data_IF_114326720303
#
_entry.id   IF_114326720303
#
_cell.length_a   1.000
_cell.length_b   1.000
_cell.length_c   1.000
_cell.angle_alpha   90.00
_cell.angle_beta   90.00
_cell.angle_gamma   90.00
#
_symmetry.space_group_name_H-M   'P 1'
#
loop_
_entity.id
_entity.type
_entity.pdbx_description
1 polymer ?
#
# COMPACT_ATOMS: atom_id res chain seq x y z
N UNK A 1 9.09 8.25 23.53
CA UNK A 1 9.59 7.26 22.77
C UNK A 1 9.48 6.61 21.40
N UNK A 2 7.79 6.58 21.35
CA UNK A 2 7.13 6.02 19.81
C UNK A 2 7.56 6.87 18.78
N UNK A 3 7.61 8.02 18.87
CA UNK A 3 7.97 9.10 17.88
C UNK A 3 9.20 8.95 17.00
N UNK A 4 10.57 8.56 17.72
CA UNK A 4 11.54 8.26 17.46
C UNK A 4 11.93 6.55 17.04
N UNK A 5 10.93 5.95 17.20
CA UNK A 5 11.26 4.57 16.76
C UNK A 5 10.20 4.49 15.61
N UNK A 6 8.84 5.15 15.13
CA UNK A 6 8.67 5.47 13.94
C UNK A 6 9.66 5.86 13.03
N UNK A 7 10.53 7.32 13.21
CA UNK A 7 11.64 7.61 12.26
C UNK A 7 12.30 6.80 11.96
N UNK A 8 12.86 5.81 13.22
CA UNK A 8 13.67 4.71 12.25
C UNK A 8 12.98 3.85 11.29
N UNK A 9 11.51 3.36 11.50
CA UNK A 9 11.28 2.41 10.93
C UNK A 9 10.56 3.25 9.47
N UNK A 10 10.54 4.09 9.12
CA UNK A 10 10.22 5.14 8.02
C UNK A 10 11.81 5.03 7.25
N UNK A 11 12.75 5.16 8.21
CA UNK A 11 14.62 5.63 7.49
C UNK A 11 14.50 4.10 7.04
N UNK A 12 14.45 2.94 7.55
CA UNK A 12 14.54 1.15 6.86
C UNK A 12 13.84 1.76 5.80
N UNK A 13 12.51 1.55 6.35
CA UNK A 13 12.05 1.40 4.81
C UNK A 13 12.69 2.27 3.64
N UNK A 14 12.51 3.36 3.49
CA UNK A 14 13.36 4.43 2.82
C UNK A 14 14.64 3.50 2.08
N UNK A 15 15.73 2.83 2.56
CA UNK A 15 16.66 2.41 2.31
C UNK A 15 16.10 1.09 1.62
N UNK A 16 15.24 0.49 2.35
CA UNK A 16 15.04 -1.06 1.87
C UNK A 16 14.83 -1.10 0.15
N UNK A 17 13.81 0.10 0.06
CA UNK A 17 13.07 0.99 -1.65
C UNK A 17 13.99 1.02 -2.20
N UNK A 18 15.37 1.67 -1.68
CA UNK A 18 16.33 1.66 -2.47
C UNK A 18 17.13 0.68 -3.05
N UNK A 19 17.53 0.16 -2.33
CA UNK A 19 17.80 -1.32 -2.21
C UNK A 19 17.25 -2.49 -2.78
N UNK A 20 16.09 -2.23 -2.95
CA UNK A 20 15.06 -3.30 -3.77
C UNK A 20 15.58 -2.71 -5.22
N UNK A 21 15.39 -1.38 -6.01
CA UNK A 21 15.74 -0.65 -7.07
C UNK A 21 16.75 -0.75 -7.23
N UNK A 22 17.85 -0.92 -6.23
CA UNK A 22 19.52 -1.23 -6.74
C UNK A 22 19.50 -2.58 -6.93
N UNK A 23 19.26 -3.50 -6.29
CA UNK A 23 18.88 -4.82 -6.48
C UNK A 23 18.03 -5.32 -8.27
N UNK A 24 16.76 -4.80 -8.39
CA UNK A 24 16.05 -5.15 -10.08
C UNK A 24 17.21 -4.86 -10.74
N UNK A 25 17.72 -3.53 -10.62
CA UNK A 25 18.38 -2.64 -11.73
C UNK A 25 19.90 -3.38 -11.99
N UNK A 26 20.41 -4.50 -11.22
CA UNK A 26 22.00 -5.29 -11.42
C UNK A 26 21.38 -6.65 -11.27
N UNK A 27 20.03 -6.69 -11.67
CA UNK A 27 19.49 -8.03 -11.77
C UNK A 27 19.77 -9.55 -10.86
N UNK A 28 20.41 -9.16 -9.85
CA UNK A 28 20.33 -9.76 -8.43
C UNK A 28 19.50 -10.14 -7.74
N UNK A 29 18.89 -11.20 -8.25
CA UNK A 29 17.58 -11.93 -8.07
C UNK A 29 17.86 -12.49 -5.80
N UNK A 30 18.66 -12.82 -6.07
CA UNK A 30 18.89 -13.02 -4.30
C UNK A 30 19.00 -12.07 -3.47
N UNK A 31 19.61 -11.38 -3.96
CA UNK A 31 19.76 -9.76 -2.84
C UNK A 31 18.08 -9.00 -2.97
N UNK A 32 17.42 -8.82 -4.11
CA UNK A 32 16.42 -8.82 -4.69
C UNK A 32 14.74 -9.42 -3.51
N UNK A 33 14.87 -10.19 -3.57
CA UNK A 33 14.07 -11.02 -2.71
C UNK A 33 14.48 -10.97 -1.29
N UNK A 34 15.67 -11.03 -0.71
CA UNK A 34 16.16 -10.76 1.14
C UNK A 34 15.43 -9.21 0.88
N UNK A 35 15.88 -8.08 0.03
CA UNK A 35 15.43 -6.69 0.64
C UNK A 35 13.77 -6.62 0.27
N UNK A 36 13.42 -7.59 -0.34
CA UNK A 36 11.65 -7.44 -0.63
C UNK A 36 10.89 -7.66 0.88
N UNK A 37 11.88 -8.70 1.39
CA UNK A 37 11.20 -9.65 2.79
C UNK A 37 11.34 -8.51 4.00
N UNK A 38 12.32 -7.72 3.57
CA UNK A 38 12.73 -6.32 4.76
C UNK A 38 12.10 -5.33 4.69
N UNK A 39 11.83 -5.15 3.05
CA UNK A 39 10.28 -4.17 3.01
C UNK A 39 9.20 -4.59 3.54
N UNK A 40 8.39 -5.89 3.26
CA UNK A 40 7.64 -5.75 3.86
C UNK A 40 7.52 -6.59 5.57
N UNK A 41 8.02 -7.16 5.83
CA UNK A 41 8.23 -6.93 7.58
C UNK A 41 8.78 -5.32 8.30
N UNK A 42 9.22 -4.40 7.27
CA UNK A 42 9.47 -3.10 7.93
C UNK A 42 7.55 -2.23 7.33
N UNK A 43 7.17 -2.68 6.34
CA UNK A 43 6.03 -1.93 6.55
C UNK A 43 4.92 -2.55 6.83
N UNK A 44 5.13 -3.98 7.34
CA UNK A 44 4.26 -4.33 8.21
C UNK A 44 4.00 -3.85 9.82
N UNK A 45 5.30 -3.42 9.99
CA UNK A 45 5.29 -3.07 11.50
C UNK A 45 4.93 -1.88 11.64
N UNK A 46 4.93 -0.84 10.55
CA UNK A 46 4.51 0.54 10.40
C UNK A 46 2.59 0.50 9.97
N UNK A 47 2.05 -0.21 9.59
CA UNK A 47 0.57 -0.80 9.22
C UNK A 47 0.33 -1.50 10.68
N UNK A 48 1.29 -1.81 11.58
CA UNK A 48 0.97 -2.13 12.66
C UNK A 48 0.49 -1.02 14.04
N UNK A 49 1.49 -0.08 13.26
CA UNK A 49 1.33 1.03 14.71
C UNK A 49 0.43 2.31 14.07
N UNK A 50 -0.24 2.07 12.83
CA UNK A 50 -1.61 2.84 12.22
C UNK A 50 -2.59 2.03 12.56
N UNK A 51 -2.69 0.44 12.62
CA UNK A 51 -3.67 -0.57 12.76
C UNK A 51 -4.23 -0.18 14.99
N UNK A 52 -3.56 0.71 15.49
CA UNK A 52 -3.97 0.54 16.80
C UNK A 52 -4.75 0.50 17.35
N UNK A 53 -6.13 -0.01 17.35
CA UNK A 53 -7.83 -0.15 17.94
C UNK A 53 -8.29 1.25 17.58
N UNK A 54 -7.46 1.93 16.59
CA UNK A 54 -8.02 3.65 16.47
C UNK A 54 -9.34 3.23 15.31
N UNK A 55 -10.30 3.49 15.52
CA UNK A 55 -11.65 3.82 14.22
C UNK A 55 -11.03 4.34 12.82
N UNK A 56 -11.32 4.21 12.03
CA UNK A 56 -11.74 4.66 10.54
C UNK A 56 -11.70 5.88 10.99
N UNK A 57 -10.77 7.12 10.49
CA UNK A 57 -11.50 8.68 10.45
C UNK A 57 -11.25 8.84 8.70
N UNK A 58 -12.28 9.58 9.05
CA UNK A 58 -12.88 9.98 7.44
C UNK A 58 -11.80 11.43 7.13
N UNK A 59 -11.63 11.46 6.08
CA UNK A 59 -11.24 12.99 5.30
C UNK A 59 -11.92 13.56 4.24
N UNK A 60 -12.09 15.13 4.34
CA UNK A 60 -13.19 14.60 3.42
C UNK A 60 -12.79 15.92 2.85
N UNK A 61 -11.46 17.02 3.18
CA UNK A 61 -10.99 18.34 2.65
C UNK A 61 -9.64 18.15 3.46
N UNK A 62 -9.00 19.04 2.23
CA UNK A 62 -7.29 19.36 2.58
C UNK A 62 -7.02 19.68 4.16
N UNK A 63 -8.06 20.85 4.78
CA UNK A 63 -7.97 21.34 5.69
C UNK A 63 -8.16 20.45 7.11
N UNK A 64 -9.06 19.35 6.67
CA UNK A 64 -9.40 18.52 7.83
C UNK A 64 -7.98 17.86 7.95
N UNK A 65 -7.56 17.02 7.36
CA UNK A 65 -5.82 16.51 6.85
C UNK A 65 -5.33 17.23 7.76
N UNK A 66 -5.22 18.48 7.86
CA UNK A 66 -4.33 19.50 9.17
C UNK A 66 -4.64 19.12 10.44
N UNK A 67 -5.50 18.50 10.77
CA UNK A 67 -6.04 18.46 12.05
C UNK A 67 -5.62 17.17 12.64
N UNK A 68 -4.86 16.12 11.69
CA UNK A 68 -4.46 15.15 11.98
C UNK A 68 -3.42 14.91 12.89
N UNK A 69 -3.32 14.78 14.22
CA UNK A 69 -2.34 14.72 15.07
C UNK A 69 -1.68 13.13 15.28
N UNK A 70 -2.02 12.06 15.03
CA UNK A 70 -1.35 10.87 15.12
C UNK A 70 -1.97 10.07 14.15
N UNK A 71 -0.77 9.32 13.59
CA UNK A 71 -1.15 7.86 13.32
C UNK A 71 -2.27 7.13 13.31
N UNK A 72 -2.95 6.46 12.30
CA UNK A 72 -4.30 5.75 12.49
C UNK A 72 -4.49 5.52 11.06
N UNK A 73 -5.94 4.84 10.70
CA UNK A 73 -6.41 4.47 9.43
C UNK A 73 -7.12 5.54 9.54
N UNK A 74 -7.14 6.05 7.55
CA UNK A 74 -7.72 7.41 6.98
C UNK A 74 -8.62 7.21 5.99
N UNK A 75 -9.79 7.22 5.84
CA UNK A 75 -10.73 7.02 4.39
C UNK A 75 -10.94 8.20 3.79
N UNK A 76 -10.18 8.84 2.68
CA UNK A 76 -10.57 9.90 2.09
C UNK A 76 -11.66 10.18 1.10
N UNK A 77 -12.42 10.34 1.06
CA UNK A 77 -13.57 10.78 0.85
C UNK A 77 -14.30 11.89 -0.30
N UNK A 78 -15.24 11.74 -1.06
CA UNK A 78 -15.67 12.92 -1.67
C UNK A 78 -15.80 14.21 -1.12
N UNK A 79 -15.13 15.46 -1.46
CA UNK A 79 -15.26 15.75 -2.80
C UNK A 79 -13.55 15.92 -3.28
N UNK A 80 -12.81 14.89 -2.11
CA UNK A 80 -11.07 14.79 -2.81
C UNK A 80 -11.20 13.49 -3.59
N UNK A 81 -10.21 12.94 -4.16
CA UNK A 81 -10.07 12.18 -5.16
C UNK A 81 -8.32 11.37 -4.75
N UNK A 82 -8.10 10.28 -5.17
CA UNK A 82 -7.04 9.34 -5.16
C UNK A 82 -5.68 10.15 -5.24
N UNK A 83 -5.30 11.36 -5.93
CA UNK A 83 -4.73 12.18 -5.79
C UNK A 83 -4.08 12.99 -4.12
N UNK A 84 -5.48 13.37 -3.92
CA UNK A 84 -5.38 14.27 -2.54
C UNK A 84 -4.95 12.94 -1.43
N UNK A 85 -5.24 11.46 -1.78
CA UNK A 85 -4.93 11.15 -0.47
C UNK A 85 -3.66 10.25 -0.93
N UNK A 86 -2.92 10.14 -1.42
CA UNK A 86 -1.74 10.44 -2.17
C UNK A 86 -0.67 11.32 -1.30
N UNK A 87 -1.02 12.64 -1.41
CA UNK A 87 -0.80 13.73 -0.79
C UNK A 87 -0.69 13.86 0.53
N UNK A 88 -1.93 13.53 1.00
CA UNK A 88 -2.41 13.33 2.61
C UNK A 88 -1.43 12.19 3.46
N UNK A 89 -1.32 11.04 2.35
CA UNK A 89 -0.17 9.72 2.68
C UNK A 89 1.16 9.97 3.03
N UNK A 90 1.14 11.32 1.91
CA UNK A 90 3.10 11.77 2.14
C UNK A 90 2.98 12.90 3.21
N UNK A 91 2.14 13.47 3.25
CA UNK A 91 2.26 14.79 4.30
C UNK A 91 2.26 13.66 6.13
N UNK A 92 1.84 12.95 5.98
CA UNK A 92 1.30 12.39 7.05
C UNK A 92 2.74 11.54 7.12
N UNK A 93 3.17 10.60 6.58
CA UNK A 93 4.82 9.88 6.53
C UNK A 93 5.87 11.10 6.86
N UNK A 94 5.77 12.37 6.22
CA UNK A 94 7.12 13.31 7.05
C UNK A 94 6.45 13.87 7.62
N UNK A 95 5.53 13.94 8.61
CA UNK A 95 5.21 14.15 10.22
C UNK A 95 5.52 13.24 11.02
N UNK A 96 6.14 11.66 10.50
CA UNK A 96 6.51 10.52 11.70
C UNK A 96 5.37 9.58 11.56
N UNK A 97 4.12 10.18 11.26
CA UNK A 97 3.10 9.11 11.52
C UNK A 97 2.55 8.07 10.85
N UNK A 98 2.84 7.03 11.76
CA UNK A 98 2.28 5.57 10.57
C UNK A 98 1.04 5.59 10.37
N UNK A 99 0.45 6.08 8.76
CA UNK A 99 -0.82 5.91 8.83
C UNK A 99 -1.07 4.60 7.45
N UNK A 100 -2.24 4.60 7.36
CA UNK A 100 -2.37 3.97 6.31
C UNK A 100 -3.82 4.71 5.70
N UNK A 101 -4.23 5.20 4.57
CA UNK A 101 -4.73 6.11 3.54
C UNK A 101 -5.09 5.19 2.15
N UNK A 102 -6.93 5.22 2.57
CA UNK A 102 -7.31 4.87 1.44
C UNK A 102 -7.87 5.66 1.29
N UNK A 103 -8.84 5.54 -0.53
CA UNK A 103 -9.27 6.95 -1.40
C UNK A 103 -10.49 6.24 -1.66
N UNK A 104 -11.77 6.83 -1.03
CA UNK A 104 -12.97 6.16 -1.57
C UNK A 104 -13.55 7.19 -2.42
N UNK A 105 -14.08 6.51 -3.66
CA UNK A 105 -15.10 7.28 -4.67
C UNK A 105 -16.32 7.32 -4.36
N UNK A 106 -17.23 8.66 -5.36
CA UNK A 106 -18.56 8.11 -5.33
C UNK A 106 -18.94 6.78 -5.66
N UNK A 107 -19.73 6.24 -4.89
CA UNK A 107 -20.90 4.85 -5.38
C UNK A 107 -21.17 4.73 -7.11
N UNK A 108 -21.26 3.85 -7.31
CA UNK A 108 -21.75 3.56 -8.56
C UNK A 108 -22.90 3.51 -8.77
N UNK A 109 -23.93 2.96 -10.23
CA UNK A 109 -25.15 3.00 -9.69
C UNK A 109 -25.46 1.24 -9.87
N UNK A 110 -24.66 0.49 -9.57
CA UNK A 110 -24.36 -0.34 -8.96
C UNK A 110 -24.25 -0.88 -6.71
N UNK A 111 -24.12 0.38 -6.47
CA UNK A 111 -24.18 0.39 -4.88
C UNK A 111 -22.73 -0.22 -4.71
N UNK A 112 -22.22 -0.17 -5.34
CA UNK A 112 -20.51 -0.66 -4.96
C UNK A 112 -19.82 0.63 -5.20
N UNK A 113 -18.69 0.69 -4.12
CA UNK A 113 -18.29 1.65 -3.93
C UNK A 113 -16.24 1.55 -4.60
N UNK A 114 -16.15 2.66 -5.44
CA UNK A 114 -14.63 2.46 -5.77
C UNK A 114 -13.94 2.79 -4.72
N UNK A 115 -12.54 2.47 -4.45
CA UNK A 115 -11.61 2.53 -3.86
C UNK A 115 -10.20 2.81 -4.39
N UNK A 116 -9.66 3.39 -4.58
CA UNK A 116 -8.23 3.94 -4.87
C UNK A 116 -7.34 4.14 -4.45
N UNK A 117 -6.05 3.34 -4.79
CA UNK A 117 -4.71 3.79 -4.20
C UNK A 117 -3.80 4.10 -5.31
N UNK A 118 -2.91 5.04 -5.03
CA UNK A 118 -2.13 5.24 -6.34
C UNK A 118 -0.17 4.76 -5.57
N UNK A 119 0.30 4.78 -6.97
CA UNK A 119 1.50 4.49 -6.46
C UNK A 119 2.62 5.42 -7.61
N UNK A 120 3.95 5.13 -7.75
CA UNK A 120 4.51 6.03 -8.94
C UNK A 120 4.49 5.60 -10.12
N UNK A 121 3.08 6.14 -10.54
CA UNK A 121 2.45 6.42 -11.84
C UNK A 121 1.82 5.01 -12.48
N UNK A 122 1.35 4.46 -11.13
CA UNK A 122 0.05 3.40 -11.31
C UNK A 122 -0.95 3.58 -10.18
N UNK A 123 -2.20 3.47 -10.65
CA UNK A 123 -3.12 3.56 -10.21
C UNK A 123 -4.16 2.14 -9.93
N UNK A 124 -4.58 1.38 -8.65
CA UNK A 124 -5.36 0.67 -8.14
C UNK A 124 -6.42 0.96 -8.40
N UNK A 125 -7.41 0.44 -8.78
CA UNK A 125 -8.51 0.81 -8.66
C UNK A 125 -9.47 -0.98 -8.67
N UNK A 126 -10.30 -0.71 -7.40
CA UNK A 126 -11.31 -1.84 -7.12
C UNK A 126 -12.89 -1.24 -6.48
N UNK A 127 -13.55 -2.17 -6.59
CA UNK A 127 -15.01 -2.03 -6.35
C UNK A 127 -15.31 -3.29 -5.07
N UNK A 128 -16.00 -2.42 -4.26
CA UNK A 128 -16.25 -3.30 -3.00
C UNK A 128 -17.70 -2.94 -2.31
N UNK A 129 -18.46 -3.45 -1.79
CA UNK A 129 -19.62 -3.32 -1.20
C UNK A 129 -19.33 -2.04 -0.21
N UNK A 130 -20.18 -1.24 -0.23
CA UNK A 130 -20.15 -0.03 0.54
C UNK A 130 -19.93 -0.47 2.06
N UNK A 131 -19.34 0.24 3.11
CA UNK A 131 -19.56 0.14 4.24
C UNK A 131 -21.00 0.10 5.23
N UNK A 132 -21.58 -0.98 6.01
CA UNK A 132 -22.67 -0.42 6.30
C UNK A 132 -22.89 0.90 7.43
N UNK A 133 -22.36 1.72 7.86
CA UNK A 133 -22.70 3.04 8.02
C UNK A 133 -21.01 3.73 6.88
N UNK A 134 -21.41 4.62 6.32
CA UNK A 134 -20.37 5.42 6.04
C UNK A 134 -19.68 6.79 6.13
N UNK A 135 -20.45 7.14 7.38
CA UNK A 135 -19.86 8.42 8.15
C UNK A 135 -18.76 7.25 9.62
N UNK A 136 -18.92 6.08 9.49
CA UNK A 136 -18.21 4.98 10.44
C UNK A 136 -18.17 4.04 9.47
N UNK A 137 -16.64 4.23 9.13
CA UNK A 137 -16.61 2.70 7.82
C UNK A 137 -15.88 1.61 9.44
N UNK A 138 -15.97 0.39 9.42
CA UNK A 138 -15.68 -0.55 10.54
C UNK A 138 -13.70 -1.02 10.03
N UNK A 139 -13.10 -0.95 11.23
CA UNK A 139 -11.62 -1.64 10.53
C UNK A 139 -11.97 -2.89 9.88
N UNK A 140 -12.60 -3.43 10.12
CA UNK A 140 -12.67 -4.49 9.22
C UNK A 140 -12.99 -4.62 7.82
N UNK A 141 -13.80 -4.11 7.84
CA UNK A 141 -13.99 -3.24 6.21
C UNK A 141 -13.10 -2.33 5.55
N UNK A 142 -12.70 -1.51 6.36
CA UNK A 142 -11.35 -0.96 5.88
C UNK A 142 -9.79 -1.71 5.35
N UNK A 143 -9.99 -2.62 6.39
CA UNK A 143 -8.48 -3.69 6.25
C UNK A 143 -9.00 -4.51 4.87
N UNK A 144 -10.41 -5.05 5.05
CA UNK A 144 -11.00 -5.98 3.70
C UNK A 144 -10.30 -4.98 2.07
N UNK A 145 -10.86 -3.78 2.48
CA UNK A 145 -10.73 -3.14 1.08
C UNK A 145 -9.48 -2.65 1.10
N UNK A 146 -8.37 -2.72 1.87
CA UNK A 146 -6.76 -2.58 1.56
C UNK A 146 -6.62 -3.92 0.87
N UNK A 147 -6.74 -4.86 1.66
CA UNK A 147 -6.95 -6.89 0.87
C UNK A 147 -7.18 -6.76 -0.42
N UNK A 148 -7.86 -6.43 -0.71
CA UNK A 148 -8.92 -6.21 -2.02
C UNK A 148 -7.99 -5.81 -3.24
N UNK A 149 -7.46 -4.46 -2.84
CA UNK A 149 -6.55 -3.60 -4.01
C UNK A 149 -5.54 -4.76 -4.24
N UNK A 150 -4.82 -5.68 -3.51
CA UNK A 150 -3.92 -6.25 -3.26
C UNK A 150 -4.15 -7.29 -4.54
N UNK A 151 -4.96 -8.30 -4.00
CA UNK A 151 -5.48 -9.54 -4.60
C UNK A 151 -6.19 -8.82 -5.78
N UNK A 152 -6.75 -7.78 -6.30
CA UNK A 152 -6.99 -7.22 -7.72
C UNK A 152 -5.89 -7.13 -8.55
N UNK A 153 -5.02 -6.66 -8.19
CA UNK A 153 -3.29 -6.45 -9.02
C UNK A 153 -2.96 -8.08 -8.91
N UNK A 154 -2.86 -8.80 -8.00
CA UNK A 154 -2.61 -10.41 -8.71
C UNK A 154 -3.12 -11.16 -9.41
N UNK A 155 -4.68 -10.66 -9.39
CA UNK A 155 -4.98 -11.34 -10.09
C UNK A 155 -5.50 -10.82 -11.65
N UNK A 156 -4.38 -9.52 -11.75
CA UNK A 156 -4.67 -9.13 -13.27
C UNK A 156 -3.29 -9.24 -14.09
N UNK A 157 -2.15 -10.03 -13.09
CA UNK A 157 -0.87 -10.35 -13.34
C UNK A 157 -1.22 -11.11 -14.58
N UNK A 158 -0.61 -10.84 -16.01
CA UNK A 158 -0.64 -11.89 -17.25
C UNK A 158 0.78 -13.19 -16.86
N UNK A 159 -0.35 -14.10 -16.59
CA UNK A 159 1.04 -15.72 -16.48
C UNK A 159 1.52 -16.00 -18.09
N UNK A 160 0.85 -15.72 -18.78
CA UNK A 160 1.98 -16.14 -20.16
C UNK A 160 2.92 -15.20 -20.56
N UNK A 161 3.33 -14.23 -19.73
CA UNK A 161 4.43 -13.40 -20.45
C UNK A 161 5.57 -14.37 -19.35
N UNK A 162 6.66 -13.54 -19.49
CA UNK A 162 8.02 -14.29 -18.73
C UNK A 162 8.06 -13.85 -17.70
N UNK A 163 8.56 -14.76 -16.77
CA UNK A 163 8.68 -13.82 -15.20
C UNK A 163 9.21 -13.25 -14.38
N UNK A 164 10.24 -12.36 -15.45
CA UNK A 164 10.53 -11.01 -15.25
C UNK A 164 9.81 -10.11 -15.27
N UNK A 165 9.04 -9.74 -16.51
CA UNK A 165 7.66 -9.26 -16.82
C UNK A 165 6.61 -9.01 -15.55
N UNK A 166 6.51 -10.52 -15.22
CA UNK A 166 5.70 -10.61 -14.63
C UNK A 166 6.24 -10.21 -12.82
N UNK A 167 7.56 -10.45 -12.76
CA UNK A 167 8.10 -9.65 -11.33
C UNK A 167 8.23 -8.45 -12.02
N UNK A 168 8.65 -7.52 -13.15
CA UNK A 168 8.23 -5.85 -13.61
C UNK A 168 6.78 -5.29 -12.77
N UNK A 169 6.22 -6.14 -13.40
CA UNK A 169 4.24 -5.61 -13.16
C UNK A 169 4.42 -5.70 -11.51
N UNK A 170 4.56 -6.62 -10.76
CA UNK A 170 4.14 -6.70 -9.62
C UNK A 170 5.43 -5.61 -8.79
N UNK A 171 6.47 -5.35 -8.98
CA UNK A 171 7.46 -4.02 -8.75
C UNK A 171 6.72 -2.54 -8.69
N UNK A 172 6.12 -2.59 -10.22
CA UNK A 172 5.37 -1.42 -10.44
C UNK A 172 4.39 -1.07 -9.37
N UNK A 173 3.54 -2.04 -9.52
CA UNK A 173 2.10 -1.83 -8.31
C UNK A 173 2.60 -1.88 -6.63
N UNK A 174 3.86 -2.61 -6.19
CA UNK A 174 3.92 -2.48 -4.74
C UNK A 174 4.06 -1.07 -4.42
N UNK A 175 4.16 0.24 -4.60
CA UNK A 175 3.77 1.53 -3.91
C UNK A 175 2.25 1.77 -3.91
N UNK A 176 1.75 1.41 -4.86
CA UNK A 176 0.29 1.59 -4.61
C UNK A 176 -0.75 0.55 -3.52
N UNK A 177 0.11 -0.19 -3.42
CA UNK A 177 -0.60 -2.05 -2.39
C UNK A 177 0.35 -1.46 -1.62
N UNK A 178 0.84 -1.15 -0.98
CA UNK A 178 2.45 -1.42 -0.15
C UNK A 178 2.23 -2.19 1.18
N UNK A 179 0.96 -2.01 1.63
CA UNK A 179 0.64 -3.13 3.12
C UNK A 179 0.20 -4.24 2.57
N UNK A 180 -0.01 -4.89 1.29
CA UNK A 180 -0.77 -5.99 0.58
C UNK A 180 0.53 -7.33 1.24
N UNK A 181 0.68 -8.03 2.24
CA UNK A 181 1.91 -9.06 1.60
C UNK A 181 1.87 -10.20 0.97
N UNK A 182 0.66 -10.35 0.38
CA UNK A 182 0.39 -11.38 -0.44
C UNK A 182 1.52 -10.72 -1.98
N UNK A 183 1.13 -9.76 -2.28
CA UNK A 183 2.02 -9.00 -3.21
C UNK A 183 3.45 -9.13 -2.73
N UNK A 184 4.14 -9.08 -1.74
CA UNK A 184 5.18 -9.54 -1.45
C UNK A 184 5.78 -10.61 -1.91
N UNK A 185 5.01 -11.69 -1.08
CA UNK A 185 5.11 -12.79 -1.28
C UNK A 185 5.33 -13.69 -2.55
N UNK A 186 4.36 -13.41 -3.79
CA UNK A 186 4.13 -13.38 -4.90
C UNK A 186 5.56 -13.13 -5.15
N UNK A 187 5.68 -11.54 -5.48
CA UNK A 187 7.45 -11.06 -6.15
C UNK A 187 8.40 -11.81 -5.21
N UNK A 188 8.36 -12.30 -4.36
CA UNK A 188 9.73 -13.17 -4.04
C UNK A 188 9.56 -14.38 -4.38
N UNK A 189 8.48 -15.46 -4.67
CA UNK A 189 8.45 -16.15 -5.51
C UNK A 189 9.05 -15.99 -7.04
N UNK A 190 8.52 -15.34 -7.32
CA UNK A 190 9.34 -15.01 -8.71
C UNK A 190 10.44 -14.72 -9.22
N UNK A 191 11.04 -13.90 -7.92
CA UNK A 191 12.69 -13.29 -7.72
C UNK A 191 13.60 -15.05 -7.23
N UNK A 192 12.99 -16.07 -7.02
CA UNK A 192 13.45 -17.51 -6.82
C UNK A 192 13.26 -18.17 -8.00
N UNK A 193 12.23 -17.91 -8.47
CA UNK A 193 12.28 -18.81 -9.83
C UNK A 193 13.01 -18.24 -10.75
N UNK A 194 13.54 -16.80 -10.79
CA UNK A 194 14.44 -16.40 -11.77
C UNK A 194 16.15 -17.13 -11.37
N UNK A 195 16.01 -16.98 -10.21
CA UNK A 195 17.17 -17.43 -9.83
C UNK A 195 17.30 -18.75 -9.83
N UNK A 196 16.57 -19.77 -9.78
CA UNK A 196 16.91 -21.30 -10.82
C UNK A 196 16.99 -21.16 -12.24
N UNK A 197 16.30 -20.29 -12.89
CA UNK A 197 16.29 -20.17 -14.45
C UNK A 197 17.71 -19.82 -15.13
N UNK A 198 18.71 -19.11 -14.37
CA UNK A 198 19.59 -18.46 -14.84
C UNK A 198 21.33 -19.65 -13.68
N UNK A 199 20.36 -20.46 -13.24
CA UNK A 199 21.91 -21.67 -12.44
C UNK A 199 22.05 -23.13 -13.91
#
# INVERSE_FOLDING_TARGET
>A
MAQKKHNSLFKKEKISVEKTAQARSSENWKTLANELLSLCATRTEIVSFAKNGKRVQIVDSIESSYKIARGGRFLVQPPLVGRDAGIIHYALRERGFAAVVLCREPSTSLGLCPIVALGSGVMVRVQIEEPTNQEKPTCAWFDHATEELGDHVLSKMDTSTTTKRQLDYLLAHLPAVSTCTSIYTATVALCRTLCEEEN
#
